data_IF_485518079961
#
_entry.id   IF_485518079961
#
_cell.length_a   1.000
_cell.length_b   1.000
_cell.length_c   1.000
_cell.angle_alpha   90.00
_cell.angle_beta   90.00
_cell.angle_gamma   90.00
#
_symmetry.space_group_name_H-M   'P 1'
#
loop_
_entity.id
_entity.type
_entity.pdbx_description
1 polymer ?
#
# COMPACT_ATOMS: atom_id res chain seq x y z
N UNK A 1 13.65 4.39 -46.30
CA UNK A 1 14.26 5.57 -45.13
C UNK A 1 13.20 5.84 -44.58
N UNK A 2 12.17 4.88 -43.53
CA UNK A 2 11.45 5.23 -43.05
C UNK A 2 11.63 5.63 -41.41
N UNK A 3 11.48 7.11 -41.52
CA UNK A 3 11.44 7.78 -39.75
C UNK A 3 9.89 8.05 -39.43
N UNK A 4 9.86 6.38 -38.74
CA UNK A 4 8.74 6.27 -38.04
C UNK A 4 8.94 6.93 -36.52
N UNK A 5 8.43 8.24 -36.57
CA UNK A 5 8.33 9.18 -36.03
C UNK A 5 7.23 9.01 -34.95
N UNK A 6 6.53 8.77 -33.14
CA UNK A 6 5.97 8.37 -33.03
C UNK A 6 5.19 10.19 -32.50
N UNK A 7 3.85 10.01 -32.97
CA UNK A 7 3.12 11.23 -32.82
C UNK A 7 3.68 12.35 -31.56
N UNK A 8 4.16 13.22 -31.52
CA UNK A 8 4.09 14.56 -30.74
C UNK A 8 3.29 15.14 -30.05
N UNK A 9 2.50 15.16 -29.31
CA UNK A 9 1.94 16.85 -28.54
C UNK A 9 2.18 17.70 -28.90
N UNK A 10 2.36 18.61 -29.71
CA UNK A 10 2.81 19.84 -30.33
C UNK A 10 2.38 20.99 -29.32
N UNK A 11 1.40 20.65 -28.05
CA UNK A 11 1.04 21.68 -27.21
C UNK A 11 1.80 21.52 -26.04
N UNK A 12 1.90 20.16 -25.56
CA UNK A 12 2.60 19.75 -24.03
C UNK A 12 4.35 19.25 -24.96
N UNK A 13 4.30 18.87 -25.93
CA UNK A 13 5.64 18.35 -26.14
C UNK A 13 6.66 17.13 -25.17
N UNK A 14 5.33 15.96 -25.23
CA UNK A 14 5.37 14.86 -24.08
C UNK A 14 5.18 13.34 -25.23
N UNK A 15 6.42 13.08 -25.65
CA UNK A 15 6.51 11.70 -26.33
C UNK A 15 5.28 10.76 -25.11
N UNK A 16 4.37 10.49 -26.61
CA UNK A 16 3.44 9.28 -25.64
C UNK A 16 4.23 7.34 -26.47
N UNK A 17 4.21 6.52 -25.62
CA UNK A 17 4.09 4.98 -26.74
C UNK A 17 3.00 5.00 -27.12
N UNK A 18 2.79 4.13 -28.13
CA UNK A 18 1.25 3.59 -28.88
C UNK A 18 0.94 2.59 -28.03
N UNK A 19 -0.34 2.75 -27.25
CA UNK A 19 -1.20 1.70 -26.69
C UNK A 19 -2.61 2.00 -26.32
N UNK A 20 -3.12 1.47 -27.24
CA UNK A 20 -4.76 1.06 -27.42
C UNK A 20 -5.57 2.20 -26.93
N UNK A 21 -6.44 2.64 -27.90
CA UNK A 21 -7.67 3.64 -27.96
C UNK A 21 -8.58 2.28 -26.92
N UNK A 22 -9.71 3.43 -26.42
CA UNK A 22 -11.01 2.51 -25.72
C UNK A 22 -10.58 2.46 -24.22
N UNK A 23 -10.80 3.08 -23.06
CA UNK A 23 -12.03 3.28 -22.36
C UNK A 23 -11.38 4.05 -21.29
N UNK A 24 -12.41 5.45 -21.46
CA UNK A 24 -12.17 6.44 -20.74
C UNK A 24 -12.07 6.13 -18.82
N UNK A 25 -10.76 6.28 -18.53
CA UNK A 25 -11.08 6.59 -17.11
C UNK A 25 -10.22 7.70 -16.33
N UNK A 26 -10.71 9.06 -16.31
CA UNK A 26 -9.85 10.36 -15.35
C UNK A 26 -9.04 11.29 -16.52
N UNK A 27 -9.92 12.18 -16.42
CA UNK A 27 -9.27 13.36 -17.39
C UNK A 27 -8.52 14.45 -16.80
N UNK A 28 -7.29 14.65 -17.26
CA UNK A 28 -6.31 15.61 -16.76
C UNK A 28 -6.83 16.55 -17.81
N UNK A 29 -7.64 17.81 -16.74
CA UNK A 29 -8.02 18.78 -17.38
C UNK A 29 -7.52 19.91 -18.34
N UNK A 30 -6.02 19.53 -18.58
CA UNK A 30 -5.44 20.66 -19.43
C UNK A 30 -5.29 20.13 -20.76
N UNK A 31 -5.21 18.72 -20.42
CA UNK A 31 -4.93 17.81 -22.06
C UNK A 31 -6.05 16.87 -22.61
N UNK A 32 -6.94 16.50 -21.57
CA UNK A 32 -7.88 15.91 -21.87
C UNK A 32 -6.85 14.02 -22.62
N UNK A 33 -6.20 14.35 -22.03
CA UNK A 33 -5.90 12.21 -22.09
C UNK A 33 -6.42 11.64 -20.99
N UNK A 34 -6.66 10.61 -21.44
CA UNK A 34 -7.96 9.53 -20.59
C UNK A 34 -6.53 8.62 -20.38
N UNK A 35 -6.76 8.20 -19.21
CA UNK A 35 -5.83 7.28 -18.56
C UNK A 35 -6.73 5.88 -18.71
N UNK A 36 -5.75 4.59 -19.47
CA UNK A 36 -6.51 3.61 -20.00
C UNK A 36 -7.40 3.13 -18.30
N UNK A 37 -8.17 2.46 -18.56
CA UNK A 37 -8.78 2.15 -17.08
C UNK A 37 -8.44 0.69 -17.32
N UNK A 38 -7.57 -0.01 -18.29
CA UNK A 38 -6.27 -1.27 -18.19
C UNK A 38 -5.36 -0.79 -18.22
N UNK A 39 -4.95 -1.04 -17.13
CA UNK A 39 -3.15 -0.68 -17.00
C UNK A 39 -2.72 -1.92 -16.97
N UNK A 40 -1.73 -1.68 -17.75
CA UNK A 40 -0.55 -3.03 -18.06
C UNK A 40 1.15 -2.95 -17.37
N UNK A 41 1.37 -3.81 -16.94
CA UNK A 41 3.13 -3.64 -16.18
C UNK A 41 3.81 -2.78 -16.79
N UNK A 42 3.65 -2.31 -18.63
CA UNK A 42 4.16 -1.88 -19.35
C UNK A 42 4.20 -0.06 -19.19
N UNK A 43 2.77 0.17 -18.55
CA UNK A 43 2.52 1.67 -18.39
C UNK A 43 2.39 1.73 -17.28
N UNK A 44 2.98 0.97 -15.79
CA UNK A 44 3.48 1.35 -14.90
C UNK A 44 5.17 1.99 -14.90
N UNK A 45 5.99 0.51 -15.56
CA UNK A 45 7.26 1.13 -16.16
C UNK A 45 7.38 2.28 -17.16
N UNK A 46 6.99 3.03 -17.65
CA UNK A 46 6.91 4.12 -18.96
C UNK A 46 6.35 5.14 -17.82
N UNK A 47 5.23 4.95 -16.99
CA UNK A 47 5.01 6.38 -15.98
C UNK A 47 6.08 6.36 -15.05
N UNK A 48 7.03 5.40 -14.54
CA UNK A 48 7.60 5.50 -13.69
C UNK A 48 8.92 6.32 -14.13
N UNK A 49 9.10 5.97 -15.07
CA UNK A 49 10.47 6.69 -16.17
C UNK A 49 10.23 7.91 -16.14
N UNK A 50 8.90 8.48 -16.46
CA UNK A 50 8.15 9.75 -17.28
C UNK A 50 8.78 10.94 -16.19
N UNK A 51 9.11 12.28 -16.38
CA UNK A 51 9.09 13.20 -15.67
C UNK A 51 7.55 13.96 -15.14
N UNK A 52 6.33 13.22 -15.70
CA UNK A 52 5.37 14.01 -15.39
C UNK A 52 4.53 12.88 -14.09
N UNK A 53 4.83 13.22 -13.06
CA UNK A 53 4.38 12.90 -11.50
C UNK A 53 3.42 12.52 -11.34
N UNK A 54 1.78 13.72 -12.10
CA UNK A 54 1.17 14.06 -11.75
C UNK A 54 0.09 12.66 -12.08
N UNK A 55 0.26 11.73 -13.15
CA UNK A 55 -0.78 10.68 -13.36
C UNK A 55 0.06 9.07 -12.51
N UNK A 56 1.04 9.19 -12.11
CA UNK A 56 1.18 8.35 -11.16
C UNK A 56 0.61 7.57 -10.44
N UNK A 57 -0.16 8.30 -9.44
CA UNK A 57 -1.13 7.56 -8.72
C UNK A 57 -2.48 7.03 -9.47
N UNK A 58 -2.62 7.92 -10.59
CA UNK A 58 -3.74 7.12 -11.36
C UNK A 58 -3.38 5.92 -11.81
N UNK A 59 -2.56 5.54 -12.36
CA UNK A 59 -1.95 4.97 -12.94
C UNK A 59 -1.92 3.35 -12.15
N UNK A 60 -1.30 3.48 -10.66
CA UNK A 60 -1.23 2.41 -10.07
C UNK A 60 -2.52 1.96 -9.17
N UNK A 61 -3.44 3.14 -8.96
CA UNK A 61 -4.74 2.86 -8.68
C UNK A 61 -5.78 2.36 -9.48
N UNK A 62 -5.08 2.65 -10.74
CA UNK A 62 -6.30 1.50 -12.14
C UNK A 62 -5.30 0.47 -12.01
N UNK A 63 -4.15 -0.23 -11.68
CA UNK A 63 -3.52 -1.40 -11.97
C UNK A 63 -4.07 -2.17 -10.33
N UNK A 64 -3.64 -1.17 -9.37
CA UNK A 64 -3.96 -2.07 -7.53
C UNK A 64 -6.05 -2.13 -7.53
N UNK A 65 -6.81 -2.03 -8.39
CA UNK A 65 -8.11 -2.59 -8.70
C UNK A 65 -8.25 -3.82 -8.98
N UNK A 66 -7.18 -4.34 -9.87
CA UNK A 66 -7.54 -5.61 -10.64
C UNK A 66 -7.01 -6.46 -10.02
N UNK A 67 -6.15 -7.47 -10.66
CA UNK A 67 -5.70 -8.75 -10.16
C UNK A 67 -4.07 -8.38 -11.17
N UNK A 68 -3.36 -7.80 -10.06
CA UNK A 68 -1.93 -7.61 -10.49
C UNK A 68 -1.33 -9.40 -10.64
N UNK A 69 0.40 -8.87 -11.64
CA UNK A 69 0.49 -9.81 -11.74
C UNK A 69 2.11 -9.61 -11.55
N UNK A 70 3.22 -11.30 -11.11
CA UNK A 70 4.62 -10.98 -10.25
C UNK A 70 5.14 -10.15 -11.29
N UNK A 71 5.19 -10.21 -12.69
CA UNK A 71 6.29 -9.53 -13.65
C UNK A 71 5.94 -7.82 -13.29
N UNK A 72 5.10 -7.34 -12.32
CA UNK A 72 4.87 -6.23 -12.14
C UNK A 72 5.56 -5.88 -10.71
N UNK A 73 6.00 -6.91 -9.99
CA UNK A 73 6.82 -6.65 -8.38
C UNK A 73 7.51 -5.72 -8.69
N UNK A 74 8.75 -5.54 -9.72
CA UNK A 74 10.24 -4.75 -9.53
C UNK A 74 9.74 -3.41 -8.96
N UNK A 75 8.91 -2.89 -10.31
CA UNK A 75 8.02 -1.77 -10.43
C UNK A 75 7.14 -1.04 -9.28
N UNK A 76 6.67 -2.29 -8.46
CA UNK A 76 5.63 -1.96 -7.23
C UNK A 76 6.68 -1.54 -6.07
N UNK A 77 7.58 -2.74 -6.11
CA UNK A 77 9.24 -2.42 -5.32
C UNK A 77 9.54 -1.24 -5.39
N UNK A 78 9.43 -0.55 -6.39
CA UNK A 78 10.23 0.94 -6.77
C UNK A 78 9.22 1.66 -6.37
N UNK A 79 7.93 1.78 -6.75
CA UNK A 79 6.59 2.51 -5.78
C UNK A 79 6.80 2.44 -4.70
N UNK A 80 7.30 1.78 -3.81
CA UNK A 80 7.15 1.76 -2.45
C UNK A 80 8.32 2.74 -1.74
N UNK A 81 9.10 2.87 -2.07
CA UNK A 81 11.10 3.77 -2.07
C UNK A 81 9.85 5.50 -2.19
N UNK A 82 8.50 5.47 -3.16
CA UNK A 82 8.13 7.09 -3.25
C UNK A 82 8.13 7.74 -1.77
N UNK A 83 8.25 9.26 -2.09
CA UNK A 83 7.56 9.97 -1.22
C UNK A 83 6.06 10.21 -1.62
N UNK A 84 5.97 9.88 -2.29
CA UNK A 84 4.24 10.50 -2.77
C UNK A 84 3.47 8.69 -2.05
N UNK A 85 2.44 8.86 -0.77
CA UNK A 85 1.88 8.11 -0.34
C UNK A 85 0.68 7.85 -0.90
N UNK A 86 0.23 7.94 -1.92
CA UNK A 86 -0.64 7.42 -2.61
C UNK A 86 -0.09 6.30 -3.42
N UNK A 87 0.95 6.79 -3.83
CA UNK A 87 1.42 5.79 -5.12
C UNK A 87 2.10 4.31 -4.23
N UNK A 88 2.85 4.89 -2.87
CA UNK A 88 3.40 3.45 -1.49
C UNK A 88 1.59 2.66 -1.46
N UNK A 89 0.90 3.25 -1.32
CA UNK A 89 -0.58 2.29 -1.26
C UNK A 89 -0.92 1.58 -1.86
N UNK A 90 -1.42 2.38 -2.85
CA UNK A 90 -1.34 1.46 -4.33
C UNK A 90 -0.44 0.12 -4.66
N UNK A 91 0.64 0.23 -4.39
CA UNK A 91 1.65 -0.17 -4.37
C UNK A 91 1.60 -1.58 -3.37
N UNK A 92 1.40 -1.21 -2.12
CA UNK A 92 0.75 -2.08 -1.49
C UNK A 92 0.15 -3.08 -1.85
N UNK A 93 -1.24 -2.62 -1.65
CA UNK A 93 -2.40 -3.34 -1.93
C UNK A 93 -2.34 -3.99 -2.86
N UNK A 94 -1.43 -4.06 -4.41
CA UNK A 94 -1.45 -4.82 -5.30
C UNK A 94 -0.30 -6.03 -5.04
N UNK A 95 0.86 -5.58 -4.30
CA UNK A 95 1.75 -6.57 -3.70
C UNK A 95 0.60 -7.35 -2.46
N UNK A 96 0.00 -7.42 -2.27
CA UNK A 96 -0.91 -7.89 -0.79
C UNK A 96 -1.79 -8.67 -1.48
N UNK A 97 -2.28 -8.76 -2.80
CA UNK A 97 -2.92 -9.32 -3.81
C UNK A 97 -1.88 -10.41 -4.77
N UNK A 98 -0.39 -10.49 -4.38
CA UNK A 98 -0.48 -11.65 -4.82
C UNK A 98 0.33 -11.98 -4.00
N UNK A 99 -0.03 -12.17 -1.99
CA UNK A 99 0.18 -13.35 -1.25
C UNK A 99 1.63 -13.12 -1.35
N UNK A 100 1.89 -14.45 -0.28
CA UNK A 100 3.31 -15.57 -0.43
C UNK A 100 4.66 -15.29 -1.74
N UNK A 101 3.67 -14.99 -2.86
CA UNK A 101 4.68 -15.15 -3.68
C UNK A 101 5.46 -14.02 -4.10
N UNK A 102 4.97 -12.63 -3.17
CA UNK A 102 5.76 -11.32 -3.23
C UNK A 102 6.77 -11.40 -1.86
N UNK A 103 7.07 -12.35 -1.45
CA UNK A 103 7.78 -12.22 -0.42
C UNK A 103 9.00 -11.59 -0.45
N UNK A 104 9.90 -11.33 -1.62
CA UNK A 104 10.90 -10.80 -2.06
C UNK A 104 10.56 -9.29 -1.75
N UNK A 105 9.42 -8.19 -1.46
CA UNK A 105 8.89 -7.10 -1.16
C UNK A 105 9.29 -7.12 0.46
N UNK A 106 9.05 -7.72 1.28
CA UNK A 106 9.20 -7.24 2.90
C UNK A 106 9.84 -6.39 2.91
N UNK A 107 11.29 -6.46 3.13
CA UNK A 107 12.30 -5.32 3.41
C UNK A 107 11.55 -3.79 2.57
N UNK A 108 11.02 -3.80 1.45
CA UNK A 108 11.09 -2.54 1.21
C UNK A 108 8.73 -2.03 1.58
N UNK A 109 8.73 -3.17 2.19
CA UNK A 109 7.22 -3.03 2.84
C UNK A 109 7.81 -2.10 4.33
N UNK A 110 8.20 -2.68 5.22
CA UNK A 110 9.37 -2.58 6.75
C UNK A 110 9.48 -1.10 6.27
N UNK A 111 10.74 -0.96 5.40
CA UNK A 111 10.77 0.45 5.14
C UNK A 111 10.00 1.37 4.79
N UNK A 112 8.88 1.15 3.96
CA UNK A 112 7.51 2.09 3.64
C UNK A 112 6.61 2.29 4.49
N UNK A 113 6.13 1.16 5.60
CA UNK A 113 5.59 1.15 7.00
C UNK A 113 6.03 2.15 7.69
N UNK A 114 7.56 2.09 8.01
CA UNK A 114 8.23 2.56 8.97
C UNK A 114 8.57 4.24 8.67
N UNK A 115 8.45 4.63 7.54
CA UNK A 115 8.76 6.05 6.76
C UNK A 115 7.55 6.63 7.82
N UNK A 116 7.89 8.10 7.91
CA UNK A 116 7.16 9.17 8.45
C UNK A 116 7.98 10.56 8.36
N UNK A 117 6.79 10.96 7.29
CA UNK A 117 6.43 12.08 6.49
C UNK A 117 7.14 13.48 7.36
N UNK A 118 6.96 14.65 7.06
CA UNK A 118 6.67 15.95 7.18
C UNK A 118 5.67 16.22 8.33
N UNK A 119 4.41 15.56 8.50
CA UNK A 119 3.90 15.61 8.89
C UNK A 119 3.28 14.54 10.75
N UNK A 120 4.88 13.83 10.63
CA UNK A 120 4.92 13.19 12.00
C UNK A 120 4.05 12.06 11.71
N UNK A 121 3.69 11.40 10.67
CA UNK A 121 2.51 10.50 11.19
C UNK A 121 3.00 9.29 10.22
N UNK A 122 3.08 8.36 10.02
CA UNK A 122 3.32 6.84 9.04
C UNK A 122 1.98 7.19 8.09
N UNK A 123 2.13 7.80 7.53
CA UNK A 123 0.50 7.60 5.98
C UNK A 123 0.30 6.04 5.57
N UNK A 124 1.14 5.57 5.22
CA UNK A 124 1.30 4.54 4.15
C UNK A 124 1.13 2.65 5.13
N UNK A 125 1.47 3.15 6.52
CA UNK A 125 1.50 2.09 7.55
C UNK A 125 0.69 1.38 7.56
N UNK A 126 -0.59 1.54 7.58
CA UNK A 126 -1.54 1.05 7.66
C UNK A 126 -1.98 -0.49 6.30
N UNK A 127 -1.72 0.56 5.31
CA UNK A 127 -1.76 -0.72 4.04
C UNK A 127 -0.82 -0.90 3.74
N UNK A 128 0.71 -0.98 4.50
CA UNK A 128 1.82 -1.77 4.47
C UNK A 128 1.94 -3.20 5.23
N UNK A 129 1.56 -2.50 6.21
CA UNK A 129 1.35 -3.28 7.60
C UNK A 129 0.54 -4.91 7.16
N UNK A 130 -0.65 -4.24 6.62
CA UNK A 130 -1.70 -5.32 5.80
C UNK A 130 -1.45 -6.27 5.33
N UNK A 131 -0.49 -5.75 4.40
CA UNK A 131 0.67 -6.10 3.22
C UNK A 131 1.30 -7.15 3.77
N UNK A 132 2.43 -6.76 4.30
CA UNK A 132 3.04 -7.45 4.95
C UNK A 132 2.76 -8.86 6.40
N UNK A 133 1.23 -8.79 6.76
CA UNK A 133 0.40 -9.93 7.22
C UNK A 133 0.02 -10.72 6.10
N UNK A 134 -0.39 -10.43 4.90
CA UNK A 134 -0.49 -10.99 3.67
C UNK A 134 0.44 -12.13 2.98
N UNK A 135 1.56 -11.40 2.74
CA UNK A 135 2.96 -11.94 2.47
C UNK A 135 3.86 -12.94 2.87
N UNK A 136 4.17 -12.09 4.20
CA UNK A 136 4.93 -12.59 4.94
C UNK A 136 4.33 -12.41 6.79
N UNK A 137 3.46 -13.09 7.52
CA UNK A 137 3.11 -12.91 8.81
C UNK A 137 4.21 -13.12 9.74
N UNK A 138 5.20 -14.11 9.38
CA UNK A 138 6.34 -14.83 9.99
C UNK A 138 7.75 -14.04 10.74
N UNK A 139 7.67 -12.56 9.81
CA UNK A 139 8.60 -11.75 9.60
C UNK A 139 8.58 -11.38 10.89
N UNK A 140 9.81 -11.43 12.04
CA UNK A 140 10.06 -10.86 13.33
C UNK A 140 10.04 -9.62 13.53
N UNK A 141 10.24 -8.68 12.16
CA UNK A 141 10.13 -7.10 12.31
C UNK A 141 8.96 -6.47 12.29
N UNK A 142 7.92 -7.47 12.53
CA UNK A 142 6.60 -6.74 11.89
C UNK A 142 6.06 -6.38 13.68
N UNK A 143 6.24 -6.60 14.52
CA UNK A 143 6.25 -6.87 16.12
C UNK A 143 6.68 -5.11 16.59
N UNK A 144 8.62 -5.36 16.65
CA UNK A 144 8.94 -4.43 16.92
C UNK A 144 8.86 -2.16 15.55
N UNK A 145 8.03 -3.14 14.13
CA UNK A 145 7.48 -2.01 13.87
C UNK A 145 6.24 -1.69 14.11
N UNK A 146 5.28 -2.74 14.80
CA UNK A 146 4.18 -1.77 15.28
C UNK A 146 4.49 -1.09 16.61
N UNK A 147 5.83 -2.04 17.55
CA UNK A 147 5.56 -0.97 19.08
C UNK A 147 6.14 0.27 18.78
N UNK A 148 7.05 0.37 17.92
CA UNK A 148 7.47 1.72 17.29
C UNK A 148 6.12 3.00 16.93
N UNK A 149 4.89 2.83 16.82
CA UNK A 149 3.86 3.48 16.48
C UNK A 149 2.66 3.28 17.48
N UNK A 150 2.65 2.14 18.49
CA UNK A 150 1.76 2.27 19.39
C UNK A 150 1.48 3.45 20.13
N UNK A 151 2.23 4.51 20.61
CA UNK A 151 1.73 5.72 20.99
C UNK A 151 1.33 6.98 19.66
N UNK A 152 0.77 6.77 18.86
CA UNK A 152 0.05 7.75 17.95
C UNK A 152 -0.95 7.76 18.24
N UNK A 153 -2.09 9.08 18.68
CA UNK A 153 -3.26 9.15 19.00
C UNK A 153 -3.97 8.98 17.72
N UNK A 154 -4.12 7.87 17.01
CA UNK A 154 -4.48 7.62 15.30
C UNK A 154 -5.73 6.16 15.22
N UNK A 155 -6.51 6.51 15.05
CA UNK A 155 -7.29 5.25 15.05
C UNK A 155 -6.83 4.28 14.11
N UNK A 156 -6.70 4.78 13.12
CA UNK A 156 -6.19 3.67 11.53
C UNK A 156 -4.70 2.98 11.46
N UNK A 157 -3.96 3.63 12.85
CA UNK A 157 -2.26 2.95 12.62
C UNK A 157 -3.19 2.05 13.63
N UNK A 158 -3.90 2.25 14.61
CA UNK A 158 -3.82 1.60 16.09
C UNK A 158 -4.71 0.41 15.93
N UNK A 159 -5.60 0.78 14.63
CA UNK A 159 -6.46 -0.35 14.34
C UNK A 159 -5.73 -1.33 13.53
N UNK A 160 -4.87 -0.98 12.37
CA UNK A 160 -4.51 -1.76 12.06
C UNK A 160 -3.34 -2.39 12.35
N UNK A 161 -2.74 -2.31 13.40
CA UNK A 161 -1.66 -2.85 14.65
C UNK A 161 -2.66 -3.98 15.49
N UNK A 162 -3.84 -4.30 15.90
CA UNK A 162 -4.28 -4.96 16.67
C UNK A 162 -4.57 -5.77 15.39
N UNK A 163 -5.06 -5.70 14.15
CA UNK A 163 -5.71 -6.44 13.20
C UNK A 163 -3.84 -7.72 12.90
N UNK A 164 -3.28 -6.86 12.61
CA UNK A 164 -1.81 -7.52 12.27
C UNK A 164 -1.22 -8.11 13.65
N UNK A 165 -1.66 -7.88 14.81
CA UNK A 165 -1.18 -8.98 15.37
C UNK A 165 -1.94 -10.13 16.16
N UNK A 166 -3.42 -9.53 16.07
CA UNK A 166 -4.52 -10.70 16.14
C UNK A 166 -4.01 -11.98 15.25
N UNK A 167 -3.74 -10.97 14.05
CA UNK A 167 -3.38 -12.52 12.69
C UNK A 167 -1.97 -13.03 13.20
N UNK A 168 -0.70 -12.68 13.41
CA UNK A 168 0.51 -13.20 14.12
C UNK A 168 0.04 -14.46 14.87
N UNK A 169 -0.61 -13.91 16.08
CA UNK A 169 -1.24 -14.98 17.06
C UNK A 169 -0.36 -15.57 17.63
N UNK A 170 0.90 -15.50 17.68
CA UNK A 170 2.06 -16.02 18.67
C UNK A 170 1.76 -15.32 20.32
N UNK A 171 2.60 -15.84 21.46
CA UNK A 171 2.19 -14.99 22.35
C UNK A 171 2.73 -13.86 22.77
N UNK A 172 3.88 -13.28 21.72
CA UNK A 172 4.35 -12.15 21.98
C UNK A 172 3.02 -10.84 21.13
N UNK A 173 2.74 -11.47 20.12
CA UNK A 173 1.86 -10.59 19.12
C UNK A 173 0.72 -10.45 20.27
N UNK A 174 0.35 -11.81 20.80
CA UNK A 174 -1.28 -11.44 21.77
C UNK A 174 -0.89 -10.47 22.86
N UNK A 175 0.43 -10.64 23.85
CA UNK A 175 1.16 -9.96 24.57
C UNK A 175 0.72 -8.65 24.23
N UNK A 176 1.44 -8.06 23.26
CA UNK A 176 1.56 -6.76 22.81
C UNK A 176 0.33 -5.85 21.68
N UNK A 177 -1.05 -7.31 21.99
CA UNK A 177 -2.25 -6.84 21.33
C UNK A 177 -3.35 -6.49 22.87
N UNK A 178 -2.47 -7.13 23.54
CA UNK A 178 -3.25 -6.41 25.15
C UNK A 178 -2.87 -5.37 25.43
N UNK A 179 -1.65 -5.16 25.42
CA UNK A 179 -0.92 -3.86 26.05
C UNK A 179 -0.87 -2.79 25.63
N UNK A 180 -1.74 -2.73 23.61
CA UNK A 180 -2.12 -1.57 22.99
C UNK A 180 -3.64 -1.44 23.49
N UNK A 181 -4.49 -2.44 23.68
CA UNK A 181 -5.67 -2.83 23.99
C UNK A 181 -5.86 -1.75 25.15
N UNK A 182 -5.55 -2.09 26.08
CA UNK A 182 -5.54 -1.49 27.57
C UNK A 182 -5.09 -0.07 27.91
N UNK A 183 -4.07 -0.17 26.71
CA UNK A 183 -3.34 1.70 26.81
C UNK A 183 -4.34 2.44 25.69
N UNK A 184 -5.29 2.18 25.12
CA UNK A 184 -6.29 2.99 24.06
C UNK A 184 -7.49 2.66 24.38
N UNK A 185 -7.83 1.89 25.46
CA UNK A 185 -9.34 1.31 25.66
C UNK A 185 -10.30 2.99 26.65
N UNK A 186 -9.42 3.33 26.97
CA UNK A 186 -10.14 4.59 28.00
C UNK A 186 -10.38 5.56 27.14
N UNK A 187 -9.57 5.67 25.87
CA UNK A 187 -9.52 7.00 24.56
C UNK A 187 -10.34 6.54 23.69
N UNK A 188 -10.90 5.33 23.10
CA UNK A 188 -11.61 4.41 22.62
C UNK A 188 -13.08 5.26 22.58
N UNK A 189 -13.46 5.91 21.53
CA UNK A 189 -14.96 6.13 21.50
C UNK A 189 -16.04 4.44 21.69
N UNK A 190 -17.30 4.83 21.41
CA UNK A 190 -17.88 3.27 21.44
C UNK A 190 -18.01 2.18 20.20
N UNK A 191 -17.78 2.57 19.01
CA UNK A 191 -17.63 2.02 17.78
C UNK A 191 -16.03 1.43 17.93
N UNK A 192 -14.96 2.14 18.00
CA UNK A 192 -13.45 1.71 18.35
C UNK A 192 -13.02 0.69 19.44
N UNK A 193 -13.83 1.07 20.59
CA UNK A 193 -14.09 -0.25 21.82
C UNK A 193 -14.39 -1.27 21.14
N UNK A 194 -15.18 -1.60 20.86
CA UNK A 194 -16.36 -2.18 20.43
C UNK A 194 -15.25 -3.35 19.29
N UNK A 195 -15.01 -3.05 18.28
CA UNK A 195 -14.25 -3.13 17.29
C UNK A 195 -12.45 -3.86 18.10
N UNK A 196 -11.80 -3.28 18.62
CA UNK A 196 -10.81 -3.67 19.80
C UNK A 196 -11.39 -4.67 20.95
N UNK A 197 -12.10 -4.58 21.33
CA UNK A 197 -12.58 -5.60 22.11
C UNK A 197 -12.94 -7.26 21.42
N UNK A 198 -14.06 -7.21 20.70
CA UNK A 198 -13.63 -8.13 19.19
C UNK A 198 -12.77 -8.60 18.67
N UNK A 199 -11.42 -8.07 18.20
CA UNK A 199 -10.29 -8.55 17.90
C UNK A 199 -9.81 -9.14 18.80
N UNK A 200 -9.48 -8.40 20.27
CA UNK A 200 -8.87 -9.25 21.23
C UNK A 200 -9.75 -10.66 22.08
N UNK A 201 -11.15 -10.70 21.74
CA UNK A 201 -11.57 -11.87 22.33
C UNK A 201 -11.66 -12.64 21.23
N UNK A 202 -11.59 -12.98 19.77
CA UNK A 202 -10.91 -13.71 18.60
C UNK A 202 -9.72 -14.33 18.49
N UNK A 203 -9.02 -13.07 18.87
CA UNK A 203 -7.65 -13.89 19.30
C UNK A 203 -7.27 -14.64 20.27
N UNK A 204 -7.71 -14.49 21.66
CA UNK A 204 -7.66 -15.17 22.41
C UNK A 204 -8.48 -16.66 22.03
N UNK A 205 -9.39 -16.36 21.94
CA UNK A 205 -10.39 -17.95 21.44
C UNK A 205 -9.25 -18.63 20.54
N UNK A 206 -9.13 -17.97 19.39
CA UNK A 206 -7.82 -19.07 18.51
C UNK A 206 -6.51 -19.34 19.22
N UNK A 207 -6.27 -18.91 20.27
CA UNK A 207 -5.03 -19.63 20.80
C UNK A 207 -5.25 -20.71 21.64
N UNK A 208 -6.42 -20.46 22.29
CA UNK A 208 -7.67 -22.16 22.95
C UNK A 208 -7.68 -23.17 22.46
N UNK A 209 -7.88 -23.07 20.90
CA UNK A 209 -8.09 -23.97 20.24
C UNK A 209 -6.94 -24.86 19.57
#
# INVERSE_FOLDING_TARGET
MDTDQAPVCYRCNVTVPPAVHQDTGGLCRKCQKTVPKRVEVVDLVACMKGKDKRFRGIYFDNYCKRKPTLDALPVLREALLSGDHHLVKCAAVAIGKMKENAREAVPDLLAAAAYVDHTGLPQAYPECLNTLISVDKSCPEIIPLIKRFDHIDNWNPISASLKALAAIGNDEALEALQDIHDRWSPEFNKTQKRVADEILAEAKARRST
#
